data_IF_283606391216
#
_entry.id   IF_283606391216
#
_cell.length_a   1.000
_cell.length_b   1.000
_cell.length_c   1.000
_cell.angle_alpha   90.00
_cell.angle_beta   90.00
_cell.angle_gamma   90.00
#
_symmetry.space_group_name_H-M   'P 1'
#
loop_
_entity.id
_entity.type
_entity.pdbx_description
1 polymer ?
#
# COMPACT_ATOMS: atom_id res chain seq x y z
N UNK A 1 35.39 -14.23 2.02
CA UNK A 1 34.03 -14.99 0.57
C UNK A 1 34.42 -16.01 0.96
N UNK A 2 32.83 -16.91 1.91
CA UNK A 2 32.93 -18.07 2.38
C UNK A 2 32.36 -18.83 1.37
N UNK A 3 32.92 -19.47 0.88
CA UNK A 3 32.55 -20.70 -0.30
C UNK A 3 31.61 -21.95 0.65
N UNK A 4 30.44 -21.49 1.14
CA UNK A 4 29.57 -22.64 0.99
C UNK A 4 28.88 -23.47 0.12
N UNK A 5 29.36 -23.90 -0.45
CA UNK A 5 28.72 -24.73 -1.47
C UNK A 5 27.95 -25.96 -1.22
N UNK A 6 26.57 -26.27 -1.12
CA UNK A 6 25.59 -26.83 -0.94
C UNK A 6 25.77 -27.90 -1.94
N UNK A 7 26.01 -28.77 -2.16
CA UNK A 7 25.43 -29.82 -2.98
C UNK A 7 24.55 -30.49 -3.07
N UNK A 8 23.76 -29.92 -3.95
CA UNK A 8 22.83 -30.51 -4.52
C UNK A 8 21.60 -29.40 -4.88
N UNK A 9 21.59 -28.62 -4.54
CA UNK A 9 20.82 -27.31 -4.45
C UNK A 9 20.90 -26.09 -5.12
N UNK A 10 20.30 -25.77 -6.07
CA UNK A 10 20.91 -24.47 -6.93
C UNK A 10 21.29 -23.74 -6.11
N UNK A 11 22.16 -22.51 -6.87
CA UNK A 11 22.63 -21.03 -6.03
C UNK A 11 21.80 -20.19 -5.49
N UNK A 12 21.88 -20.35 -4.16
CA UNK A 12 21.20 -19.31 -3.24
C UNK A 12 20.55 -17.69 -4.35
N UNK A 13 19.34 -17.47 -4.88
CA UNK A 13 19.04 -16.09 -5.74
C UNK A 13 19.62 -15.28 -4.53
N UNK A 14 19.65 -14.99 -3.71
CA UNK A 14 20.17 -13.83 -3.06
C UNK A 14 19.94 -14.01 -1.14
N UNK A 15 20.97 -13.49 -0.57
CA UNK A 15 20.99 -13.12 0.49
C UNK A 15 20.54 -11.95 1.18
N UNK A 16 19.42 -11.40 2.32
CA UNK A 16 19.41 -9.95 2.92
C UNK A 16 20.10 -10.16 4.11
N UNK A 17 21.21 -9.08 3.85
CA UNK A 17 22.05 -8.41 4.71
C UNK A 17 21.09 -7.54 6.02
N UNK A 18 20.79 -8.29 6.77
CA UNK A 18 19.99 -6.99 7.92
C UNK A 18 18.69 -7.15 7.69
N UNK A 19 17.25 -6.22 8.35
CA UNK A 19 16.42 -6.33 8.00
C UNK A 19 15.29 -6.10 7.03
N UNK A 20 14.18 -6.78 6.27
CA UNK A 20 13.42 -5.94 5.31
C UNK A 20 12.59 -5.32 6.20
N UNK A 21 12.70 -4.03 5.76
CA UNK A 21 11.61 -2.89 6.36
C UNK A 21 10.84 -2.02 5.13
N UNK A 22 9.62 -2.05 5.41
CA UNK A 22 8.65 -1.90 4.26
C UNK A 22 8.90 -0.12 4.25
N UNK A 23 9.23 0.48 3.43
CA UNK A 23 9.32 1.54 2.98
C UNK A 23 7.82 2.03 2.72
N UNK A 24 7.23 2.68 3.67
CA UNK A 24 5.91 3.10 3.24
C UNK A 24 5.44 4.42 3.22
N UNK A 25 5.02 4.77 1.40
CA UNK A 25 4.89 6.39 1.62
C UNK A 25 4.28 6.70 2.49
N UNK A 26 3.87 8.19 1.92
CA UNK A 26 3.07 8.88 3.27
C UNK A 26 1.90 8.62 2.80
N UNK A 27 0.82 8.50 3.78
CA UNK A 27 -0.70 8.55 4.30
C UNK A 27 -1.82 8.91 2.95
N UNK A 28 -0.94 10.35 2.80
CA UNK A 28 -1.72 10.68 1.45
C UNK A 28 -1.28 10.80 0.16
N UNK A 29 -1.52 10.43 -0.80
CA UNK A 29 -0.81 10.67 -2.29
C UNK A 29 -0.90 12.35 -1.86
N UNK A 30 0.50 12.33 -2.80
CA UNK A 30 1.59 14.00 -2.89
C UNK A 30 0.27 14.98 -3.72
N UNK A 31 -0.04 16.29 -3.62
CA UNK A 31 -0.94 16.90 -4.53
C UNK A 31 -0.98 16.62 -5.79
N UNK A 32 -1.93 16.28 -6.47
CA UNK A 32 -2.07 15.73 -8.01
C UNK A 32 -1.96 14.52 -8.71
N UNK A 33 -1.65 13.81 -7.42
CA UNK A 33 -1.26 12.43 -7.71
C UNK A 33 -1.95 11.43 -7.21
N UNK A 34 -2.51 10.32 -7.77
CA UNK A 34 -3.01 9.57 -7.45
C UNK A 34 -2.39 8.33 -6.54
N UNK A 35 -3.74 7.78 -5.42
CA UNK A 35 -3.35 6.66 -4.77
C UNK A 35 -2.21 5.81 -5.41
N UNK A 36 -1.41 5.18 -4.70
CA UNK A 36 -0.42 4.27 -5.07
C UNK A 36 -0.71 2.95 -4.33
N UNK A 37 -0.57 1.83 -4.82
CA UNK A 37 -0.32 0.38 -4.37
C UNK A 37 -0.93 0.13 -2.97
N UNK A 38 -0.11 0.05 -1.75
CA UNK A 38 -1.06 -0.64 -0.22
C UNK A 38 -1.97 0.83 0.17
N UNK A 39 -1.49 2.47 -0.51
CA UNK A 39 -2.52 3.49 -0.49
C UNK A 39 -3.72 2.82 -0.41
N UNK A 40 -3.75 2.64 -2.08
CA UNK A 40 -5.39 1.95 -2.45
C UNK A 40 -5.85 1.22 -1.38
N UNK A 41 -5.45 -0.17 -1.01
CA UNK A 41 -6.12 -0.87 -0.69
C UNK A 41 -6.40 -0.56 0.99
N UNK A 42 -6.22 0.48 1.65
CA UNK A 42 -5.97 1.13 2.81
C UNK A 42 -7.04 2.38 3.14
N UNK A 43 -7.61 3.03 2.19
CA UNK A 43 -8.57 4.08 2.35
C UNK A 43 -10.19 3.95 2.46
N UNK A 44 -10.34 3.05 1.50
CA UNK A 44 -11.68 2.77 1.55
C UNK A 44 -12.02 1.29 0.22
N UNK A 45 -12.39 0.42 1.04
CA UNK A 45 -13.12 -0.51 0.23
C UNK A 45 -13.49 -0.58 -1.29
N UNK A 46 -14.44 0.81 -1.19
CA UNK A 46 -15.22 0.82 -2.53
C UNK A 46 -14.63 1.59 -3.56
N UNK A 47 -13.68 2.44 -3.23
CA UNK A 47 -12.98 3.46 -4.01
C UNK A 47 -11.67 2.90 -4.14
N UNK A 48 -11.15 1.98 -3.41
CA UNK A 48 -9.86 1.05 -4.04
C UNK A 48 -10.02 0.22 -4.92
N UNK A 49 -10.64 -0.20 -5.28
CA UNK A 49 -11.13 -1.82 -6.40
C UNK A 49 -11.35 -0.81 -7.34
N UNK A 50 -11.98 0.43 -7.75
CA UNK A 50 -12.18 1.20 -8.75
C UNK A 50 -10.75 1.49 -9.50
N UNK A 51 -10.37 2.32 -8.24
CA UNK A 51 -9.07 3.21 -8.47
C UNK A 51 -7.37 2.01 -9.36
N UNK A 52 -7.56 0.82 -8.78
CA UNK A 52 -6.82 -0.24 -9.30
C UNK A 52 -7.09 -0.47 -10.65
N UNK A 53 -8.72 -0.61 -10.50
CA UNK A 53 -9.20 -1.31 -12.10
C UNK A 53 -8.65 -0.01 -12.78
N UNK A 54 -8.74 1.12 -12.48
CA UNK A 54 -8.61 2.31 -13.36
C UNK A 54 -6.87 2.53 -14.02
N UNK A 55 -6.45 1.86 -12.95
CA UNK A 55 -5.21 1.99 -13.14
C UNK A 55 -4.23 0.87 -14.14
N UNK A 56 -5.07 -0.12 -13.68
CA UNK A 56 -4.43 -1.45 -14.45
C UNK A 56 -5.51 -2.66 -14.76
N UNK A 57 -6.38 -2.29 -15.86
CA UNK A 57 -7.01 -2.25 -16.46
C UNK A 57 -7.40 -3.73 -16.98
N UNK A 58 -5.76 -4.47 -17.29
CA UNK A 58 -5.51 -5.59 -17.21
C UNK A 58 -5.48 -6.47 -16.33
N UNK A 59 -5.66 -6.31 -14.58
CA UNK A 59 -6.30 -7.13 -13.57
C UNK A 59 -7.40 -7.47 -13.40
N UNK A 60 -7.40 -9.06 -13.11
CA UNK A 60 -8.75 -9.44 -12.53
C UNK A 60 -9.25 -8.82 -11.27
N UNK A 61 -10.34 -7.93 -11.63
CA UNK A 61 -10.76 -7.23 -10.38
C UNK A 61 -11.78 -8.20 -9.28
N UNK A 62 -12.12 -9.67 -9.69
CA UNK A 62 -12.31 -10.74 -8.57
C UNK A 62 -11.30 -11.05 -7.71
N UNK A 63 -10.00 -11.20 -8.68
CA UNK A 63 -8.62 -11.67 -7.76
C UNK A 63 -8.05 -10.19 -6.23
N UNK A 64 -8.71 -9.08 -7.05
CA UNK A 64 -8.36 -7.73 -5.86
C UNK A 64 -9.24 -7.70 -4.70
N UNK A 65 -10.29 -8.07 -5.24
CA UNK A 65 -11.46 -8.02 -4.41
C UNK A 65 -10.93 -9.38 -2.89
N UNK A 66 -10.65 -10.61 -3.61
CA UNK A 66 -10.55 -11.56 -2.77
C UNK A 66 -8.82 -10.67 -1.85
N UNK A 67 -7.69 -10.03 -1.88
CA UNK A 67 -7.12 -9.56 -1.71
C UNK A 67 -7.23 -8.69 -0.47
N UNK A 68 -8.23 -7.71 -1.15
CA UNK A 68 -8.72 -6.78 -0.46
C UNK A 68 -9.25 -6.88 0.79
N UNK A 69 -10.38 -7.95 0.64
CA UNK A 69 -11.24 -8.44 1.50
C UNK A 69 -10.28 -9.11 2.95
N UNK A 70 -9.11 -10.24 2.46
CA UNK A 70 -8.17 -10.82 3.25
C UNK A 70 -7.36 -9.73 3.34
N UNK A 71 -6.76 -8.85 3.23
CA UNK A 71 -6.27 -7.85 3.71
C UNK A 71 -6.66 -7.01 5.07
N UNK A 72 -8.37 -6.53 4.87
CA UNK A 72 -9.04 -5.84 5.96
C UNK A 72 -9.31 -6.67 7.20
N UNK A 73 -9.54 -7.96 6.65
CA UNK A 73 -10.11 -9.19 8.05
C UNK A 73 -8.70 -9.35 8.74
N UNK A 74 -7.46 -9.79 8.12
CA UNK A 74 -6.63 -10.16 8.72
C UNK A 74 -5.16 -9.19 9.24
N UNK A 75 -5.52 -7.92 8.63
CA UNK A 75 -4.19 -6.99 8.41
C UNK A 75 -4.42 -5.81 9.93
N UNK A 76 -3.98 -6.26 10.71
CA UNK A 76 -4.05 -5.29 11.69
C UNK A 76 -3.78 -3.98 12.03
N UNK A 77 -3.33 -3.64 11.45
CA UNK A 77 -2.73 -2.31 10.44
C UNK A 77 -3.82 -1.24 9.82
N UNK A 78 -4.25 -2.31 9.00
CA UNK A 78 -5.40 -1.75 7.99
C UNK A 78 -6.18 -0.71 8.45
N UNK A 79 -6.81 -0.88 9.79
CA UNK A 79 -7.33 -0.04 10.55
C UNK A 79 -7.20 1.48 11.00
N UNK A 80 -5.55 1.17 11.40
CA UNK A 80 -4.99 1.72 11.83
C UNK A 80 -4.45 3.22 10.62
N UNK A 81 -4.30 2.49 9.33
CA UNK A 81 -4.28 3.31 8.55
C UNK A 81 -5.21 4.18 7.85
N UNK A 82 -6.70 3.22 7.84
CA UNK A 82 -7.81 4.09 7.97
C UNK A 82 -8.06 5.22 8.58
N UNK A 83 -8.05 5.25 9.66
CA UNK A 83 -8.17 5.89 10.66
C UNK A 83 -7.15 7.21 10.90
N UNK A 84 -6.04 7.20 10.16
CA UNK A 84 -4.70 7.66 10.40
C UNK A 84 -5.14 8.63 8.64
N UNK A 85 -5.47 7.89 7.68
CA UNK A 85 -6.21 8.68 6.52
C UNK A 85 -6.95 9.63 7.05
N UNK A 86 -8.23 9.53 7.37
CA UNK A 86 -9.55 10.04 7.98
C UNK A 86 -9.20 11.26 7.97
N UNK A 87 -7.79 10.87 9.17
CA UNK A 87 -7.56 12.25 10.53
C UNK A 87 -7.15 13.33 9.71
N UNK A 88 -6.22 12.93 8.46
CA UNK A 88 -5.40 14.09 7.64
C UNK A 88 -5.88 14.33 6.73
N UNK A 89 -6.96 13.62 6.19
CA UNK A 89 -7.90 14.43 5.49
C UNK A 89 -8.42 15.55 5.88
N UNK A 90 -9.25 15.11 7.21
CA UNK A 90 -10.00 16.27 7.57
C UNK A 90 -8.92 17.56 8.12
N UNK A 91 -7.73 17.67 8.25
CA UNK A 91 -6.91 18.06 8.32
C UNK A 91 -6.42 18.63 7.38
N UNK A 92 -6.17 18.43 6.25
CA UNK A 92 -5.78 19.08 4.74
C UNK A 92 -7.02 19.80 4.14
N UNK A 93 -8.51 19.55 4.26
CA UNK A 93 -9.68 20.20 3.99
C UNK A 93 -9.44 21.49 4.64
N UNK A 94 -9.04 21.55 5.94
CA UNK A 94 -9.16 22.75 6.97
C UNK A 94 -8.10 23.85 6.46
N UNK A 95 -7.19 22.82 6.28
CA UNK A 95 -5.70 24.06 5.42
C UNK A 95 -6.06 24.76 4.23
N UNK A 96 -6.78 24.13 3.13
CA UNK A 96 -7.06 24.72 1.95
C UNK A 96 -8.58 25.83 1.83
N UNK A 97 -9.26 25.51 2.80
CA UNK A 97 -10.48 27.03 3.70
C UNK A 97 -9.80 28.44 4.01
N UNK A 98 -8.47 28.12 4.69
CA UNK A 98 -7.72 29.21 5.09
C UNK A 98 -6.85 30.01 4.26
N UNK A 99 -6.26 29.63 3.07
CA UNK A 99 -5.36 30.24 2.34
C UNK A 99 -6.34 31.29 0.94
N UNK A 100 -7.61 31.31 1.60
CA UNK A 100 -8.42 32.38 0.61
C UNK A 100 -9.05 33.69 1.04
N UNK A 101 -8.14 34.32 1.86
CA UNK A 101 -8.13 35.41 2.46
C UNK A 101 -7.78 36.12 2.09
#
# INVERSE_FOLDING_TARGET
MNDQVINGRGSLPFTIHGELRHRIGLVLPDPNEHAKYAQIYMYDSSAALNECTEQNPQLRIDILDIIQENLLEHNPFARIYHQAYKVLKEASMVTDQDMNI
#
